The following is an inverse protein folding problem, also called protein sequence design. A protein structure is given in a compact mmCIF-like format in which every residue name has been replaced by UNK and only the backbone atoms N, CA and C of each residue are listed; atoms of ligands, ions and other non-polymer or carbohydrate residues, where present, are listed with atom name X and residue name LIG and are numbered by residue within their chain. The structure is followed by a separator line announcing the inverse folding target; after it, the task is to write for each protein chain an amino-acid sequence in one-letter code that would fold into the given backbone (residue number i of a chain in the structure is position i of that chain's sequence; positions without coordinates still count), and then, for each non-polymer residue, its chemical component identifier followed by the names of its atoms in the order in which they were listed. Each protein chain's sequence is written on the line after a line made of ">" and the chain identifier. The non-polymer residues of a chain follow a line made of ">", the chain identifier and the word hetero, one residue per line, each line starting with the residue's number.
data_IF_987635373484
#
_entry.id   IF_987635373484
#
_cell.length_a   1.000
_cell.length_b   1.000
_cell.length_c   1.000
_cell.angle_alpha   90.00
_cell.angle_beta   90.00
_cell.angle_gamma   90.00
#
_symmetry.space_group_name_H-M   'P 1'
#
loop_
_entity.id
_entity.type
_entity.pdbx_description
1 polymer ?
#
# COMPACT_ATOMS: atom_id res chain seq x y z
N UNK A 1 -32.60 -42.93 -52.22
CA UNK A 1 -31.04 -41.92 -51.64
C UNK A 1 -31.67 -41.39 -50.39
N UNK A 2 -31.10 -41.96 -49.47
CA UNK A 2 -31.16 -41.44 -48.19
C UNK A 2 -30.02 -40.96 -47.86
N UNK A 3 -30.39 -39.21 -47.47
CA UNK A 3 -28.84 -37.92 -46.82
C UNK A 3 -28.80 -38.05 -45.81
N UNK A 4 -28.15 -38.34 -44.95
CA UNK A 4 -27.83 -38.24 -43.69
C UNK A 4 -27.28 -37.58 -43.34
N UNK A 5 -28.19 -36.06 -42.75
CA UNK A 5 -27.27 -34.78 -42.81
C UNK A 5 -26.81 -35.21 -40.94
N UNK A 6 -24.82 -35.07 -40.56
CA UNK A 6 -24.54 -35.29 -39.50
C UNK A 6 -24.23 -33.76 -38.93
N UNK A 7 -25.19 -33.76 -37.66
CA UNK A 7 -25.41 -32.32 -36.78
C UNK A 7 -23.74 -32.51 -36.46
N UNK A 8 -22.90 -31.49 -36.32
CA UNK A 8 -21.80 -31.49 -35.39
C UNK A 8 -21.85 -30.28 -34.28
N UNK A 9 -22.41 -30.53 -33.00
CA UNK A 9 -22.46 -30.16 -31.94
C UNK A 9 -21.09 -29.73 -31.59
N UNK A 10 -20.76 -28.61 -31.47
CA UNK A 10 -19.41 -27.72 -30.97
C UNK A 10 -19.87 -27.33 -29.40
N UNK A 11 -19.08 -28.25 -28.63
CA UNK A 11 -19.62 -27.52 -27.16
C UNK A 11 -17.93 -26.72 -26.97
N UNK A 12 -18.53 -25.16 -26.95
CA UNK A 12 -17.58 -24.28 -26.50
C UNK A 12 -17.28 -24.56 -24.65
N UNK A 13 -16.29 -24.93 -24.10
CA UNK A 13 -15.98 -24.98 -23.01
C UNK A 13 -15.19 -23.80 -22.72
N UNK A 14 -16.36 -22.78 -21.70
CA UNK A 14 -15.47 -21.18 -21.86
C UNK A 14 -14.73 -22.24 -20.35
N UNK A 15 -13.30 -21.97 -20.63
CA UNK A 15 -12.20 -21.63 -19.15
C UNK A 15 -12.60 -20.26 -18.86
N UNK A 16 -13.23 -20.35 -17.52
CA UNK A 16 -13.55 -18.93 -16.13
C UNK A 16 -11.63 -19.50 -15.65
N UNK A 17 -11.22 -18.43 -16.52
CA UNK A 17 -9.87 -18.35 -15.36
C UNK A 17 -9.81 -17.04 -14.57
N UNK A 18 -9.83 -18.07 -13.39
CA UNK A 18 -10.15 -16.97 -12.02
C UNK A 18 -8.85 -16.50 -11.85
N UNK A 19 -8.91 -15.12 -12.17
CA UNK A 19 -7.75 -14.48 -11.38
C UNK A 19 -7.92 -14.23 -9.79
N UNK A 20 -6.96 -15.07 -9.66
CA UNK A 20 -6.49 -15.22 -8.26
C UNK A 20 -5.61 -13.96 -7.74
N UNK A 21 -6.36 -12.71 -6.79
CA UNK A 21 -5.75 -11.19 -6.59
C UNK A 21 -5.23 -12.09 -5.51
N UNK A 22 -3.62 -12.49 -5.39
CA UNK A 22 -3.00 -12.73 -4.08
C UNK A 22 -3.05 -11.64 -3.20
N UNK A 23 -3.60 -11.53 -2.26
CA UNK A 23 -2.79 -10.51 -0.64
C UNK A 23 -2.04 -10.56 -1.03
N UNK A 24 -1.30 -9.17 -0.84
CA UNK A 24 -0.24 -8.85 -0.54
C UNK A 24 0.01 -9.23 0.59
N UNK A 25 0.90 -10.03 1.03
CA UNK A 25 1.40 -10.17 2.35
C UNK A 25 2.22 -8.70 3.52
N UNK A 26 1.57 -8.48 4.02
CA UNK A 26 2.16 -7.08 5.03
C UNK A 26 3.43 -7.06 5.09
N UNK A 27 4.38 -6.13 5.15
CA UNK A 27 5.97 -6.82 5.74
C UNK A 27 5.99 -5.29 6.68
N UNK A 28 7.07 -5.81 7.37
CA UNK A 28 7.48 -4.63 8.67
C UNK A 28 8.46 -4.10 8.50
N UNK A 29 8.86 -2.98 8.44
CA UNK A 29 10.10 -2.15 8.39
C UNK A 29 11.01 -1.79 9.67
N UNK A 30 12.26 -1.26 9.14
CA UNK A 30 12.75 -0.98 10.70
C UNK A 30 12.91 -0.53 11.58
N UNK A 31 11.48 0.60 11.28
CA UNK A 31 11.18 1.37 12.25
C UNK A 31 9.51 0.32 13.03
N UNK A 32 9.33 -0.58 12.05
CA UNK A 32 7.58 -0.99 12.82
C UNK A 32 6.69 -0.66 11.73
N UNK A 33 7.18 0.25 10.92
CA UNK A 33 6.40 0.65 9.65
C UNK A 33 5.87 -0.36 9.05
N UNK A 34 4.96 -0.62 8.43
CA UNK A 34 4.53 -0.78 6.78
C UNK A 34 5.30 -0.87 5.63
N UNK A 35 6.25 -1.19 5.60
CA UNK A 35 6.99 -1.64 3.98
C UNK A 35 5.80 -1.62 3.12
N UNK A 36 6.13 -0.35 1.92
CA UNK A 36 5.41 0.10 0.77
C UNK A 36 6.75 -0.62 -0.54
N UNK A 37 6.46 -1.92 -1.43
CA UNK A 37 7.10 -1.91 -2.26
C UNK A 37 7.05 -0.96 -3.64
N UNK A 38 7.90 -0.36 -3.96
CA UNK A 38 7.93 0.70 -4.90
C UNK A 38 8.87 0.63 -6.05
N UNK A 39 8.63 -0.02 -7.00
CA UNK A 39 9.50 -0.42 -7.93
C UNK A 39 11.09 -1.29 -7.89
N UNK A 40 12.06 -0.76 -7.60
CA UNK A 40 13.48 -1.24 -6.96
C UNK A 40 13.44 -0.49 -5.55
N UNK A 41 12.80 0.42 -4.80
CA UNK A 41 13.21 0.78 -3.59
C UNK A 41 11.89 0.22 -2.76
N UNK A 42 11.61 0.09 -1.76
CA UNK A 42 11.09 0.01 -0.62
C UNK A 42 10.61 1.76 0.27
N UNK A 43 9.12 1.82 0.43
CA UNK A 43 8.95 2.92 0.96
C UNK A 43 8.51 2.04 2.59
N UNK A 44 9.17 2.63 4.11
CA UNK A 44 8.30 2.59 5.16
C UNK A 44 7.19 3.70 5.41
N UNK A 45 6.30 3.48 5.54
CA UNK A 45 4.71 3.96 6.12
C UNK A 45 4.93 3.74 7.06
N UNK A 46 5.24 5.20 8.22
CA UNK A 46 5.03 4.99 10.13
C UNK A 46 4.17 5.98 10.01
N UNK A 47 3.23 6.41 11.06
CA UNK A 47 2.49 6.95 11.70
C UNK A 47 3.23 7.44 13.23
N UNK A 48 3.57 8.84 13.20
CA UNK A 48 4.40 9.23 14.64
C UNK A 48 3.49 9.87 15.55
N UNK A 49 3.81 9.69 16.84
CA UNK A 49 3.30 10.34 18.13
C UNK A 49 2.18 11.36 18.05
N UNK A 50 2.47 11.93 17.16
CA UNK A 50 1.88 13.41 16.62
C UNK A 50 0.51 13.03 15.40
N UNK A 51 0.65 12.53 15.01
CA UNK A 51 -0.15 11.52 13.83
C UNK A 51 0.28 12.23 12.45
N UNK A 52 1.16 12.72 12.72
CA UNK A 52 2.10 12.84 11.39
C UNK A 52 2.25 11.69 10.65
N UNK A 53 2.63 11.43 9.11
CA UNK A 53 3.46 10.12 8.46
C UNK A 53 4.33 10.84 7.82
N UNK A 54 5.25 9.76 8.35
CA UNK A 54 6.93 9.62 7.93
C UNK A 54 6.54 8.33 7.16
N UNK A 55 7.65 8.96 5.88
CA UNK A 55 8.00 7.64 4.84
C UNK A 55 9.77 7.58 4.76
N UNK A 56 10.52 6.58 5.30
CA UNK A 56 11.76 6.19 4.90
C UNK A 56 11.62 5.33 3.46
N UNK A 57 13.18 5.87 2.84
CA UNK A 57 13.39 5.23 1.75
C UNK A 57 14.53 4.06 2.47
N UNK A 58 13.94 2.85 1.74
CA UNK A 58 15.51 1.60 1.54
C UNK A 58 15.61 1.32 -0.02
N UNK A 59 17.03 0.90 0.14
CA UNK A 59 16.92 -0.27 -1.38
C UNK A 59 16.50 -1.86 -0.89
N UNK A 60 16.95 -2.40 -2.04
CA UNK A 60 16.58 -3.52 -2.35
C UNK A 60 17.06 -4.47 -1.12
N UNK A 61 18.04 -3.85 -0.64
CA UNK A 61 18.70 -4.96 0.13
C UNK A 61 18.47 -4.03 1.89
N UNK A 62 17.34 -3.20 2.24
CA UNK A 62 17.03 -2.59 3.24
C UNK A 62 17.82 -1.49 3.87
N UNK A 63 19.00 -1.19 2.94
CA UNK A 63 19.58 -0.07 3.28
C UNK A 63 19.26 1.08 3.13
N UNK A 64 18.72 2.32 4.47
CA UNK A 64 18.61 3.35 4.50
C UNK A 64 18.70 4.34 3.20
N UNK A 65 18.03 5.09 2.22
CA UNK A 65 18.27 5.78 1.12
C UNK A 65 17.45 7.21 1.23
N UNK A 66 18.04 8.35 1.14
CA UNK A 66 17.54 9.64 1.29
C UNK A 66 16.75 9.92 0.66
N UNK A 67 15.43 10.62 0.98
CA UNK A 67 14.17 10.95 0.44
C UNK A 67 15.07 12.11 -0.70
N UNK A 68 14.69 11.94 -2.26
CA UNK A 68 15.28 12.83 -3.56
C UNK A 68 14.64 13.05 -3.57
N UNK A 69 14.00 12.11 -5.15
CA UNK A 69 13.12 12.90 -6.27
C UNK A 69 11.81 12.09 -6.13
N UNK A 70 11.73 11.25 -5.21
CA UNK A 70 10.39 10.33 -4.55
C UNK A 70 9.11 11.43 -4.71
N UNK A 71 8.07 11.39 -5.09
CA UNK A 71 6.65 11.42 -4.84
C UNK A 71 5.54 11.04 -3.69
N UNK A 72 5.57 11.55 -3.10
CA UNK A 72 4.36 10.40 -2.24
C UNK A 72 3.03 11.79 -1.65
N UNK A 73 2.14 11.19 -2.07
CA UNK A 73 0.76 11.81 -1.42
C UNK A 73 0.00 11.07 -0.67
N UNK A 74 -0.86 11.57 0.02
CA UNK A 74 -1.89 10.35 0.97
C UNK A 74 -3.21 11.09 0.85
N UNK A 75 -4.09 10.30 0.89
CA UNK A 75 -5.52 10.70 1.31
C UNK A 75 -5.91 9.72 2.59
N UNK A 76 -6.53 10.54 3.22
CA UNK A 76 -7.38 10.15 4.85
C UNK A 76 -8.92 9.76 4.38
N UNK A 77 -9.10 8.43 4.49
CA UNK A 77 -10.83 8.41 4.12
C UNK A 77 -11.54 8.68 5.42
N UNK A 78 -11.52 9.46 6.16
CA UNK A 78 -11.61 9.34 7.30
C UNK A 78 -13.48 9.21 7.39
N UNK A 79 -14.15 9.45 8.68
CA UNK A 79 -15.98 9.57 8.86
C UNK A 79 -15.73 10.72 8.57
N UNK A 80 -15.29 12.09 8.72
CA UNK A 80 -15.11 13.37 8.54
C UNK A 80 -15.47 13.33 7.39
N UNK A 81 -14.44 13.14 6.23
CA UNK A 81 -14.47 13.46 5.17
C UNK A 81 -12.88 12.63 4.67
N UNK A 82 -13.01 12.65 3.29
CA UNK A 82 -11.57 12.88 2.65
C UNK A 82 -10.67 14.06 2.69
N UNK A 83 -9.74 13.65 3.42
CA UNK A 83 -8.51 14.85 4.06
C UNK A 83 -6.94 14.76 2.91
N UNK A 84 -6.77 14.83 2.04
CA UNK A 84 -5.89 14.94 1.44
C UNK A 84 -4.28 15.48 2.19
N UNK A 85 -3.40 15.17 2.46
CA UNK A 85 -1.97 15.01 3.33
C UNK A 85 -0.97 15.18 2.15
N UNK A 86 -0.32 16.53 2.41
CA UNK A 86 1.09 16.70 1.71
C UNK A 86 2.32 16.67 2.12
N UNK A 87 2.98 16.08 1.27
CA UNK A 87 4.53 15.98 2.18
C UNK A 87 6.00 16.68 1.64
N UNK A 88 6.73 16.90 2.83
CA UNK A 88 7.90 17.93 2.49
C UNK A 88 8.82 17.16 3.12
N UNK A 89 10.33 17.27 2.36
CA UNK A 89 11.18 16.75 3.28
C UNK A 89 11.28 17.49 4.84
N UNK A 90 11.80 15.91 5.59
CA UNK A 90 12.48 16.65 6.87
C UNK A 90 13.79 15.35 6.88
N UNK A 91 15.05 15.90 7.20
CA UNK A 91 16.04 15.23 6.91
C UNK A 91 16.38 13.99 5.95
N UNK A 92 16.63 12.99 6.20
CA UNK A 92 16.20 11.87 4.80
C UNK A 92 14.66 11.17 4.97
N UNK A 93 13.75 11.47 5.35
CA UNK A 93 12.38 11.45 4.88
C UNK A 93 11.82 12.24 4.77
N UNK A 94 10.15 11.50 4.27
CA UNK A 94 9.14 12.50 3.67
C UNK A 94 8.42 12.55 4.56
N UNK A 95 7.66 13.57 5.47
CA UNK A 95 6.95 14.01 6.27
C UNK A 95 5.90 14.88 6.02
N UNK A 96 4.48 14.24 6.57
CA UNK A 96 2.84 15.30 6.63
C UNK A 96 3.28 16.33 6.84
N UNK A 97 2.85 17.54 6.18
CA UNK A 97 2.78 19.12 6.70
C UNK A 97 1.77 19.13 7.85
N UNK A 98 0.86 18.42 7.85
CA UNK A 98 -0.55 17.99 9.02
C UNK A 98 -0.76 16.63 9.49
N UNK A 99 -1.09 16.67 10.39
CA UNK A 99 -1.22 15.05 11.06
C UNK A 99 -3.01 14.80 10.05
N UNK A 100 -2.75 13.47 10.33
CA UNK A 100 -3.98 12.56 10.31
C UNK A 100 -5.28 13.02 11.09
N UNK A 101 -6.42 13.11 10.46
CA UNK A 101 -7.70 13.24 11.16
C UNK A 101 -7.75 12.39 11.87
N UNK A 102 -8.37 12.99 13.20
CA UNK A 102 -9.10 12.39 14.48
C UNK A 102 -9.96 11.12 14.44
N UNK A 103 -9.80 10.35 15.15
CA UNK A 103 -10.36 8.82 14.65
C UNK A 103 -9.36 7.80 14.42
N UNK A 104 -10.00 6.50 14.40
CA UNK A 104 -9.15 5.01 13.87
C UNK A 104 -10.13 4.31 13.31
N UNK A 105 -9.60 3.93 12.76
CA UNK A 105 -10.70 2.47 11.47
C UNK A 105 -11.25 3.08 10.48
N UNK A 106 -10.39 3.95 9.52
CA UNK A 106 -10.58 4.27 8.34
C UNK A 106 -9.37 4.08 7.71
N UNK A 107 -9.57 4.57 6.14
CA UNK A 107 -8.29 3.73 5.12
C UNK A 107 -7.46 4.98 4.78
N UNK A 108 -6.30 4.78 4.90
CA UNK A 108 -5.41 6.13 4.43
C UNK A 108 -4.96 5.43 2.50
N UNK A 109 -5.16 6.38 1.89
CA UNK A 109 -4.64 5.88 0.31
C UNK A 109 -3.40 6.50 0.21
N UNK A 110 -2.09 5.73 0.25
CA UNK A 110 -0.94 6.58 0.35
C UNK A 110 -0.39 6.81 -1.64
N UNK A 111 -0.26 7.37 -2.33
CA UNK A 111 0.42 7.42 -3.73
C UNK A 111 1.96 7.79 -3.88
N UNK A 112 2.70 6.71 -4.00
CA UNK A 112 4.30 6.88 -4.30
C UNK A 112 4.34 6.92 -5.20
N UNK A 113 5.56 7.90 -5.53
CA UNK A 113 6.54 7.75 -7.41
C UNK A 113 7.84 7.91 -6.68
N UNK A 114 8.05 6.65 -7.93
CA UNK A 114 9.86 6.83 -7.40
C UNK A 114 10.41 8.04 -8.09
N UNK A 115 9.85 8.41 -9.28
CA UNK A 115 10.58 9.63 -9.21
C UNK A 115 9.19 10.82 -9.92
N UNK A 116 8.93 11.81 -9.92
CA UNK A 116 8.13 12.79 -10.46
C UNK A 116 6.94 12.28 -11.92
N UNK A 117 8.21 11.77 -12.84
CA UNK A 117 7.59 11.04 -14.23
C UNK A 117 7.00 9.46 -13.60
N UNK A 118 7.35 9.34 -12.96
CA UNK A 118 7.37 8.00 -12.56
C UNK A 118 5.49 7.66 -12.23
N UNK A 119 5.23 6.21 -12.87
CA UNK A 119 3.88 6.01 -12.45
C UNK A 119 3.64 5.71 -11.04
N UNK A 120 2.27 6.81 -10.31
CA UNK A 120 2.01 6.28 -9.11
C UNK A 120 1.70 4.88 -8.73
N UNK A 121 2.43 4.03 -7.82
CA UNK A 121 1.79 3.01 -6.69
C UNK A 121 0.93 3.59 -5.95
N UNK A 122 -0.05 2.82 -5.78
CA UNK A 122 -1.32 2.95 -4.61
C UNK A 122 -1.29 2.22 -3.91
N UNK A 123 -1.41 2.57 -2.33
CA UNK A 123 -1.48 1.44 -1.12
C UNK A 123 -2.92 1.71 -0.65
N UNK A 124 -3.47 0.74 -0.30
CA UNK A 124 -4.70 0.91 0.76
C UNK A 124 -4.08 0.50 2.19
N UNK A 125 -4.30 1.56 3.46
CA UNK A 125 -3.88 0.96 4.31
C UNK A 125 -5.09 1.50 5.61
N UNK A 126 -5.15 0.36 6.33
CA UNK A 126 -6.67 0.20 6.92
C UNK A 126 -5.69 1.18 8.37
N UNK A 127 -6.24 2.30 8.68
CA UNK A 127 -5.67 2.49 10.03
C UNK A 127 -6.31 2.09 11.15
N UNK A 128 -5.05 1.24 11.73
CA UNK A 128 -5.21 1.17 12.91
C UNK A 128 -4.16 1.12 13.94
N UNK A 129 -4.42 2.00 14.99
CA UNK A 129 -2.93 2.30 15.65
C UNK A 129 -2.84 1.37 16.69
N UNK A 130 -3.73 0.39 17.25
CA UNK A 130 -3.06 -0.60 18.31
C UNK A 130 -2.44 -1.53 18.14
N UNK A 131 -1.61 -1.81 19.07
CA UNK A 131 -0.62 -3.00 18.86
C UNK A 131 -0.67 -4.53 18.88
N UNK A 132 -0.51 -5.12 17.79
CA UNK A 132 -0.66 -6.59 17.60
C UNK A 132 0.48 -7.25 18.61
N UNK A 133 -0.70 -8.16 19.83
CA UNK A 133 -0.13 -9.00 20.98
C UNK A 133 0.79 -9.53 20.19
N UNK A 134 1.08 -10.30 18.55
CA UNK A 134 2.13 -11.47 18.74
C UNK A 134 3.47 -10.76 18.02
N UNK A 135 3.32 -10.05 17.35
CA UNK A 135 4.46 -8.86 16.40
C UNK A 135 4.32 -7.85 17.08
N UNK A 136 4.14 -7.71 18.28
CA UNK A 136 4.30 -6.06 18.74
C UNK A 136 4.40 -4.78 17.79
N UNK A 137 4.08 -5.00 16.60
CA UNK A 137 4.07 -3.83 15.67
C UNK A 137 2.74 -3.15 15.67
N UNK A 138 2.29 -1.72 15.21
CA UNK A 138 0.92 -1.41 15.06
C UNK A 138 0.61 -2.12 14.31
N UNK A 139 -1.02 -2.73 14.53
CA UNK A 139 -1.86 -3.32 13.58
C UNK A 139 -1.95 -2.98 12.09
N UNK A 140 -1.66 -1.85 11.87
CA UNK A 140 -1.54 -1.17 10.50
C UNK A 140 -0.32 -1.93 9.37
N UNK A 141 0.09 -2.56 10.18
CA UNK A 141 1.94 -2.67 9.85
C UNK A 141 1.92 -4.57 10.34
N UNK A 142 0.87 -4.97 10.60
CA UNK A 142 1.15 -6.41 11.21
C UNK A 142 1.51 -7.72 10.39
N UNK A 143 1.98 -8.75 10.80
CA UNK A 143 3.37 -9.32 10.08
C UNK A 143 2.73 -10.53 9.95
N UNK A 144 1.27 -10.68 11.01
CA UNK A 144 0.93 -12.39 11.60
C UNK A 144 -0.10 -12.41 10.47
N UNK A 145 -0.10 -13.54 10.02
CA UNK A 145 -0.75 -14.25 9.05
C UNK A 145 -2.45 -14.40 9.42
N UNK A 146 -2.99 -14.03 8.86
CA UNK A 146 -4.48 -14.42 9.63
C UNK A 146 -5.02 -15.05 9.00
#
# INVERSE_FOLDING_TARGET
>A
MKTITRLLTATVLVALTGTAFAAATVKAGPRKGRILEVETQQAEFFIEPDRTISIAFYDAAMKPQPAAAQVVTATAEAPTGKVKLEFEKKGDMLVSKTPLPEGEHYTIVVQVKATAEAKSKNFRIPLDLSICKECSNPEYACTCDE
#
